data_IF_691749482173
#
_entry.id   IF_691749482173
#
_cell.length_a   1.000
_cell.length_b   1.000
_cell.length_c   1.000
_cell.angle_alpha   90.00
_cell.angle_beta   90.00
_cell.angle_gamma   90.00
#
_symmetry.space_group_name_H-M   'P 1'
#
loop_
_entity.id
_entity.type
_entity.pdbx_description
1 polymer ?
#
# COMPACT_ATOMS: atom_id res chain seq x y z
N UNK A 1 2.95 -20.90 1.28
CA UNK A 1 1.89 -20.25 1.46
C UNK A 1 0.55 -20.76 2.74
N UNK A 2 1.40 -21.96 3.20
CA UNK A 2 0.23 -22.59 3.86
C UNK A 2 0.49 -21.39 5.27
N UNK A 3 1.33 -20.73 5.50
CA UNK A 3 1.61 -20.00 6.65
C UNK A 3 1.49 -18.56 6.58
N UNK A 4 0.67 -17.82 5.38
CA UNK A 4 0.68 -16.82 4.81
C UNK A 4 -1.20 -16.45 5.11
N UNK A 5 -1.33 -15.73 6.22
CA UNK A 5 -2.53 -15.09 6.81
C UNK A 5 -3.59 -14.58 5.36
N UNK A 6 -3.10 -13.57 4.45
CA UNK A 6 -3.53 -13.21 3.74
C UNK A 6 -4.01 -14.07 2.87
N UNK A 7 -3.27 -14.90 2.11
CA UNK A 7 -3.48 -16.43 1.42
C UNK A 7 -5.06 -17.00 1.81
N UNK A 8 -5.04 -17.02 3.47
CA UNK A 8 -5.98 -17.82 3.88
C UNK A 8 -6.92 -17.02 3.57
N UNK A 9 -6.96 -15.18 4.24
CA UNK A 9 -8.03 -14.56 4.26
C UNK A 9 -8.77 -14.77 2.46
N UNK A 10 -7.72 -14.24 1.50
CA UNK A 10 -8.05 -14.89 0.18
C UNK A 10 -8.87 -16.04 -0.16
N UNK A 11 -8.63 -16.89 0.25
CA UNK A 11 -8.94 -18.04 0.26
C UNK A 11 -10.28 -18.97 0.80
N UNK A 12 -11.05 -17.70 1.51
CA UNK A 12 -11.80 -17.72 2.56
C UNK A 12 -11.91 -18.56 3.98
N UNK A 13 -10.58 -19.17 3.98
CA UNK A 13 -10.66 -19.60 5.23
C UNK A 13 -10.51 -18.93 6.45
N UNK A 14 -10.03 -18.00 6.89
CA UNK A 14 -10.28 -17.02 7.75
C UNK A 14 -11.84 -15.95 7.39
N UNK A 15 -12.30 -15.65 7.93
CA UNK A 15 -13.40 -14.65 8.47
C UNK A 15 -12.66 -13.37 8.53
N UNK A 16 -13.00 -12.49 7.61
CA UNK A 16 -12.89 -10.90 7.53
C UNK A 16 -13.63 -10.05 7.23
N UNK A 17 -14.06 -8.61 7.58
CA UNK A 17 -14.88 -7.87 7.47
C UNK A 17 -14.56 -7.26 6.22
N UNK A 18 -15.06 -7.96 4.82
CA UNK A 18 -14.88 -7.85 3.41
C UNK A 18 -15.13 -6.28 3.06
N UNK A 19 -14.92 -5.18 2.38
CA UNK A 19 -15.05 -4.30 1.69
C UNK A 19 -15.48 -4.60 0.17
N UNK A 20 -14.73 -5.67 -0.32
CA UNK A 20 -14.54 -5.74 -1.92
C UNK A 20 -13.75 -6.94 -1.99
N UNK A 21 -14.46 -7.87 -3.15
CA UNK A 21 -13.58 -8.96 -3.64
C UNK A 21 -13.89 -9.26 -5.04
N UNK A 22 -13.28 -9.44 -6.12
CA UNK A 22 -13.56 -10.11 -7.52
C UNK A 22 -12.15 -11.56 -7.65
N UNK A 23 -11.43 -11.82 -9.41
CA UNK A 23 -10.96 -12.45 -8.68
C UNK A 23 -9.91 -12.30 -8.72
N UNK A 24 -9.19 -11.07 -8.59
CA UNK A 24 -7.93 -10.59 -9.10
C UNK A 24 -7.73 -10.27 -7.45
N UNK A 25 -8.69 -9.31 -6.56
CA UNK A 25 -8.38 -8.34 -5.52
C UNK A 25 -9.09 -9.55 -3.88
N UNK A 26 -9.27 -9.05 -3.11
CA UNK A 26 -10.00 -8.89 -1.96
C UNK A 26 -9.53 -7.56 -1.16
N UNK A 27 -10.43 -7.17 -0.45
CA UNK A 27 -10.41 -5.67 0.69
C UNK A 27 -10.77 -5.79 1.68
N UNK A 28 -10.71 -6.02 2.58
CA UNK A 28 -10.98 -5.70 4.02
C UNK A 28 -10.18 -4.99 5.14
N UNK A 29 -11.30 -4.48 5.95
CA UNK A 29 -10.87 -3.96 7.00
C UNK A 29 -9.36 -4.32 7.81
N UNK A 30 -8.28 -3.53 8.17
CA UNK A 30 -7.59 -3.60 8.86
C UNK A 30 -8.07 -3.89 10.66
N UNK A 31 -7.88 -4.82 11.16
CA UNK A 31 -8.41 -5.33 12.44
C UNK A 31 -7.90 -3.37 13.38
N UNK A 32 -6.91 -3.26 13.09
CA UNK A 32 -5.78 -2.25 14.06
C UNK A 32 -6.42 -0.87 13.17
N UNK A 33 -7.53 -0.51 13.42
CA UNK A 33 -8.06 1.14 12.17
C UNK A 33 -7.12 1.51 13.08
N UNK A 34 -5.93 2.29 12.40
CA UNK A 34 -5.28 3.76 12.10
C UNK A 34 -6.70 4.79 12.66
N UNK A 35 -7.28 4.72 11.24
CA UNK A 35 -8.86 5.47 11.07
C UNK A 35 -9.94 5.14 10.72
N UNK A 36 -10.84 5.16 10.73
CA UNK A 36 -12.19 4.59 10.24
C UNK A 36 -12.07 4.32 8.69
N UNK A 37 -12.04 2.78 8.58
CA UNK A 37 -12.20 2.69 7.40
C UNK A 37 -10.87 2.26 6.06
N UNK A 38 -9.50 2.32 7.46
CA UNK A 38 -8.91 1.73 7.04
C UNK A 38 -8.52 0.52 6.62
N UNK A 39 -8.64 0.78 5.05
CA UNK A 39 -9.16 -1.03 4.63
C UNK A 39 -6.84 -1.35 3.93
N UNK A 40 -7.24 -2.66 3.38
CA UNK A 40 -6.38 -3.19 2.92
C UNK A 40 -6.64 -3.71 1.81
N UNK A 41 -6.05 -3.68 0.82
CA UNK A 41 -6.33 -3.83 -0.74
C UNK A 41 -5.31 -4.91 -1.25
N UNK A 42 -5.70 -6.24 -0.94
CA UNK A 42 -4.51 -7.75 -1.39
C UNK A 42 -4.60 -8.28 -2.25
N UNK A 43 -3.90 -8.64 -3.38
CA UNK A 43 -3.96 -9.34 -3.99
C UNK A 43 -4.24 -11.02 -3.76
N UNK A 44 -4.89 -11.64 -4.76
CA UNK A 44 -5.33 -13.13 -4.03
C UNK A 44 -4.29 -14.32 -4.48
N UNK A 45 -3.58 -13.95 -5.59
CA UNK A 45 -2.37 -14.28 -6.02
C UNK A 45 -1.39 -13.74 -4.63
N UNK A 46 -0.34 -14.78 -4.29
CA UNK A 46 0.54 -14.28 -3.34
C UNK A 46 1.87 -14.17 -4.03
N UNK A 47 2.23 -12.93 -3.69
CA UNK A 47 2.96 -11.58 -4.45
C UNK A 47 3.59 -10.71 -3.05
N UNK A 48 5.11 -11.44 -2.91
CA UNK A 48 5.31 -10.83 -0.95
C UNK A 48 5.56 -9.42 -1.37
N UNK A 49 5.93 -8.75 -2.24
CA UNK A 49 6.07 -7.15 -2.14
C UNK A 49 6.36 -6.71 -3.65
N UNK A 50 6.50 -5.25 -3.92
CA UNK A 50 6.47 -4.67 -5.16
C UNK A 50 7.04 -5.33 -5.97
N UNK A 51 8.54 -5.65 -5.61
CA UNK A 51 9.32 -6.59 -6.60
C UNK A 51 9.09 -8.04 -7.29
N UNK A 52 7.77 -8.43 -6.65
CA UNK A 52 7.76 -9.90 -7.36
C UNK A 52 7.02 -9.45 -8.22
N UNK A 53 5.95 -8.19 -8.37
CA UNK A 53 4.67 -7.96 -9.36
C UNK A 53 5.78 -8.18 -10.63
N UNK A 54 5.07 -8.93 -11.96
CA UNK A 54 4.84 -8.41 -13.61
C UNK A 54 4.57 -7.03 -13.96
N UNK A 55 4.50 -7.02 -14.89
CA UNK A 55 3.46 -6.02 -15.45
C UNK A 55 2.09 -6.20 -15.42
N UNK A 56 1.78 -7.55 -15.75
CA UNK A 56 -0.01 -7.23 -15.76
C UNK A 56 -0.52 -7.86 -14.53
N UNK A 57 0.60 -8.39 -13.69
CA UNK A 57 -0.20 -8.47 -12.11
C UNK A 57 -0.54 -6.80 -11.30
N UNK A 58 0.49 -6.03 -11.68
CA UNK A 58 0.64 -4.53 -11.35
C UNK A 58 -0.62 -3.82 -11.76
N UNK A 59 -0.72 -3.91 -13.39
CA UNK A 59 -2.25 -3.38 -13.60
C UNK A 59 -3.18 -3.83 -13.27
N UNK A 60 -3.45 -5.14 -12.87
CA UNK A 60 -4.30 -5.43 -12.69
C UNK A 60 -5.19 -5.28 -11.28
N UNK A 61 -4.18 -5.44 -10.05
CA UNK A 61 -3.72 -5.11 -9.09
C UNK A 61 -3.91 -3.49 -8.59
N UNK A 62 -3.37 -2.80 -9.04
CA UNK A 62 -3.57 -1.68 -8.72
C UNK A 62 -4.47 -0.79 -9.49
N UNK A 63 -4.84 -1.10 -10.01
CA UNK A 63 -5.79 -0.47 -11.14
C UNK A 63 -7.58 -0.19 -10.22
N UNK A 64 -7.46 -1.21 -9.16
CA UNK A 64 -8.63 -1.39 -8.58
C UNK A 64 -8.01 -0.57 -7.11
N UNK A 65 -7.39 0.18 -7.17
CA UNK A 65 -7.08 1.13 -6.11
C UNK A 65 -8.28 2.13 -6.21
N UNK A 66 -8.26 3.04 -6.93
CA UNK A 66 -9.75 3.96 -7.18
C UNK A 66 -11.56 3.79 -7.01
N UNK A 67 -11.14 2.06 -7.15
CA UNK A 67 -12.39 1.84 -6.77
C UNK A 67 -12.94 1.70 -5.64
N UNK A 68 -11.98 1.27 -4.67
CA UNK A 68 -12.01 1.30 -3.46
C UNK A 68 -11.90 2.47 -2.81
N UNK A 69 -11.41 3.12 -3.08
CA UNK A 69 -10.93 4.72 -2.48
C UNK A 69 -11.78 5.59 -2.77
N UNK A 70 -12.34 5.52 -4.03
CA UNK A 70 -14.13 6.35 -4.53
C UNK A 70 -15.33 5.68 -2.90
N UNK A 71 -15.00 4.43 -3.22
CA UNK A 71 -16.41 3.89 -1.94
C UNK A 71 -15.75 4.51 -0.51
N UNK A 72 -14.91 4.08 -0.41
CA UNK A 72 -14.28 5.65 1.10
C UNK A 72 -15.14 6.62 1.18
N UNK A 73 -14.13 7.14 0.06
CA UNK A 73 -14.65 8.65 -0.04
C UNK A 73 -16.83 9.03 -0.40
N UNK A 74 -17.39 8.13 -0.46
CA UNK A 74 -18.53 8.23 -0.66
C UNK A 74 -19.40 7.72 0.56
N UNK A 75 -18.75 6.79 1.21
CA UNK A 75 -19.16 6.38 2.47
C UNK A 75 -18.76 7.26 3.50
N UNK A 76 -18.07 8.28 3.29
CA UNK A 76 -17.38 8.69 4.52
C UNK A 76 -17.25 10.13 4.10
N UNK A 77 -18.41 10.65 3.91
CA UNK A 77 -18.65 12.33 3.67
C UNK A 77 -17.66 13.69 4.79
N UNK A 78 -17.41 12.86 6.07
CA UNK A 78 -16.14 13.80 6.42
C UNK A 78 -15.04 13.46 6.43
N UNK A 79 -14.59 12.21 4.98
CA UNK A 79 -13.00 12.15 4.74
C UNK A 79 -12.43 13.37 4.21
N UNK A 80 -11.39 13.87 4.67
CA UNK A 80 -10.84 15.21 4.19
C UNK A 80 -9.40 14.75 3.14
N UNK A 81 -8.99 13.79 3.46
CA UNK A 81 -8.17 13.11 2.76
C UNK A 81 -7.92 11.52 2.89
N UNK A 82 -6.82 10.75 2.10
CA UNK A 82 -6.56 9.80 1.93
C UNK A 82 -4.95 9.05 1.81
N UNK A 83 -4.55 8.56 2.70
CA UNK A 83 -3.03 8.01 2.29
C UNK A 83 -3.02 6.75 1.67
N UNK A 84 -2.50 6.27 0.80
CA UNK A 84 -2.19 4.78 0.35
C UNK A 84 -0.45 4.86 0.24
N UNK A 85 -0.81 3.20 0.76
CA UNK A 85 0.68 3.35 1.67
C UNK A 85 1.10 1.74 1.05
N UNK A 86 2.33 1.45 0.73
CA UNK A 86 2.44 0.34 0.42
C UNK A 86 4.24 -0.13 0.96
N UNK A 87 4.26 -0.82 1.67
CA UNK A 87 5.34 -1.47 2.33
C UNK A 87 5.82 -2.63 1.77
N UNK A 88 7.30 -2.50 1.62
CA UNK A 88 8.22 -3.45 1.08
C UNK A 88 9.23 -3.66 1.72
N UNK A 89 9.28 -4.91 2.27
CA UNK A 89 10.75 -5.12 3.49
C UNK A 89 10.07 -4.67 4.71
N UNK A 90 11.15 -5.51 5.43
CA UNK A 90 10.86 -5.16 7.22
C UNK A 90 11.37 -3.50 7.02
N UNK A 91 12.47 -3.18 6.82
CA UNK A 91 12.89 -2.02 7.08
C UNK A 91 12.09 -1.08 6.93
N UNK A 92 11.23 -1.02 5.92
CA UNK A 92 10.15 -0.02 5.60
C UNK A 92 8.51 -0.48 6.14
N UNK A 93 8.69 -1.09 7.15
CA UNK A 93 7.47 -1.60 7.86
C UNK A 93 6.52 -2.62 7.53
N UNK A 94 7.14 -3.62 6.50
CA UNK A 94 6.45 -4.78 5.97
C UNK A 94 5.79 -5.52 6.93
N UNK A 95 5.15 -5.85 7.67
CA UNK A 95 4.69 -7.06 8.43
C UNK A 95 4.24 -8.24 8.13
N UNK A 96 3.35 -8.11 7.22
CA UNK A 96 3.22 -9.03 6.00
C UNK A 96 3.49 -9.53 5.53
N UNK A 97 4.06 -10.69 4.74
CA UNK A 97 5.10 -11.03 3.54
C UNK A 97 3.98 -11.43 2.53
N UNK A 98 2.97 -10.73 2.45
CA UNK A 98 2.32 -10.77 1.29
C UNK A 98 1.89 -9.18 1.19
N UNK A 99 1.94 -8.84 0.12
CA UNK A 99 1.40 -7.33 -0.91
C UNK A 99 0.43 -7.33 -0.52
N UNK A 100 0.35 -5.67 0.32
CA UNK A 100 -1.02 -5.32 0.46
C UNK A 100 -0.71 -3.66 0.44
N UNK A 101 -1.83 -3.04 0.21
CA UNK A 101 -2.15 -1.58 0.01
C UNK A 101 -2.89 -1.29 1.14
N UNK A 102 -2.61 0.25 1.76
CA UNK A 102 -2.93 0.61 2.99
C UNK A 102 -3.81 1.62 2.29
N UNK A 103 -5.37 1.82 2.47
CA UNK A 103 -5.78 2.74 2.35
C UNK A 103 -6.58 3.52 3.83
N UNK A 104 -5.79 4.43 4.32
CA UNK A 104 -5.79 5.35 5.28
C UNK A 104 -6.67 6.89 5.35
N UNK A 105 -8.10 6.43 5.36
CA UNK A 105 -9.04 8.07 5.30
C UNK A 105 -8.53 9.00 6.39
N UNK A 106 -8.35 10.06 6.01
CA UNK A 106 -8.10 11.06 6.80
C UNK A 106 -8.78 12.12 7.02
N UNK A 107 -8.76 12.74 8.47
CA UNK A 107 -10.36 13.19 9.05
C UNK A 107 -9.74 14.57 9.76
N UNK A 108 -8.88 14.50 10.51
CA UNK A 108 -8.50 15.33 11.30
C UNK A 108 -6.88 15.98 11.67
N UNK A 109 -5.84 15.50 10.15
CA UNK A 109 -4.42 15.88 10.47
C UNK A 109 -3.76 14.39 11.36
N UNK A 110 -3.35 15.21 11.98
CA UNK A 110 -2.23 14.54 12.59
C UNK A 110 -2.71 13.78 13.95
N UNK A 111 -3.95 14.74 14.85
CA UNK A 111 -4.66 13.69 15.75
C UNK A 111 -5.39 12.60 15.03
N UNK A 112 -5.42 11.58 14.26
CA UNK A 112 -5.81 10.42 13.35
C UNK A 112 -5.41 9.59 13.69
N UNK A 113 -3.85 9.62 14.80
CA UNK A 113 -3.19 8.88 14.87
C UNK A 113 -1.98 8.35 14.33
N UNK A 114 -2.34 8.80 12.68
CA UNK A 114 -1.24 8.56 11.69
C UNK A 114 -0.52 9.56 11.23
N UNK A 115 0.86 10.00 11.07
CA UNK A 115 1.73 10.94 10.16
C UNK A 115 3.33 10.31 9.50
N UNK A 116 3.54 11.10 8.68
CA UNK A 116 4.29 10.63 7.93
C UNK A 116 5.43 11.38 8.85
N UNK A 117 6.71 10.59 9.50
CA UNK A 117 8.15 11.17 9.12
C UNK A 117 8.78 11.80 8.54
N UNK A 118 8.65 13.21 8.31
CA UNK A 118 9.18 14.15 6.08
C UNK A 118 10.89 14.69 7.11
N UNK A 119 11.75 14.08 7.49
CA UNK A 119 12.80 14.38 7.42
C UNK A 119 13.79 14.27 6.41
N UNK A 120 13.71 15.57 5.23
CA UNK A 120 14.17 15.76 4.35
C UNK A 120 16.11 15.62 4.78
N UNK A 121 17.09 15.07 4.34
CA UNK A 121 18.65 15.54 4.87
C UNK A 121 18.61 17.12 4.39
N UNK A 122 20.29 17.07 5.33
CA UNK A 122 20.54 18.42 5.38
C UNK A 122 20.71 19.07 4.11
N UNK A 123 20.66 20.43 4.16
CA UNK A 123 20.55 20.84 2.93
C UNK A 123 22.22 20.74 2.24
N UNK A 124 22.84 20.61 1.33
CA UNK A 124 24.22 20.54 0.76
C UNK A 124 24.51 18.68 0.75
N UNK A 125 23.84 18.36 1.61
CA UNK A 125 24.03 17.03 1.52
C UNK A 125 24.35 15.80 -0.08
N UNK A 126 23.70 16.34 -0.82
CA UNK A 126 23.21 15.71 -2.42
C UNK A 126 23.95 16.98 -3.00
N UNK A 127 25.36 16.86 -3.62
CA UNK A 127 25.70 17.91 -4.44
C UNK A 127 24.83 17.85 -6.14
N UNK A 128 24.62 18.46 -6.82
CA UNK A 128 24.17 18.63 -8.14
C UNK A 128 25.08 17.83 -9.06
N UNK A 129 26.11 17.34 -8.84
CA UNK A 129 26.86 16.47 -9.65
C UNK A 129 26.17 15.14 -8.94
N UNK A 130 26.36 15.06 -7.08
CA UNK A 130 26.06 13.59 -6.87
C UNK A 130 24.41 13.45 -7.11
N UNK A 131 23.49 14.15 -7.31
CA UNK A 131 21.79 14.09 -8.08
C UNK A 131 21.90 13.53 -9.18
N UNK A 132 23.01 13.94 -10.02
CA UNK A 132 23.26 13.63 -11.61
C UNK A 132 23.55 12.10 -11.59
N UNK A 133 24.94 11.88 -10.57
CA UNK A 133 25.21 10.72 -10.42
C UNK A 133 23.72 9.61 -10.27
N UNK A 134 23.62 9.75 -9.02
CA UNK A 134 22.54 9.24 -8.90
C UNK A 134 20.73 8.58 -9.91
N UNK A 135 20.83 9.83 -10.66
CA UNK A 135 19.70 9.73 -11.91
C UNK A 135 20.25 8.58 -12.84
N UNK A 136 21.83 9.41 -12.86
CA UNK A 136 21.76 8.36 -14.10
C UNK A 136 22.28 6.51 -13.54
N UNK A 137 22.35 6.63 -12.31
CA UNK A 137 22.95 5.29 -12.13
C UNK A 137 21.62 4.51 -12.01
N UNK A 138 19.91 5.00 -11.30
CA UNK A 138 18.95 4.58 -11.69
C UNK A 138 18.79 4.24 -13.05
N UNK A 139 19.06 5.49 -13.86
CA UNK A 139 18.71 5.20 -15.25
C UNK A 139 19.15 3.71 -16.00
N UNK A 140 20.48 3.70 -15.48
CA UNK A 140 21.10 2.38 -16.16
C UNK A 140 20.26 1.48 -15.62
N UNK A 141 19.64 1.46 -14.52
CA UNK A 141 18.80 -0.45 -14.40
C UNK A 141 17.41 -0.18 -15.08
N UNK A 142 17.52 0.86 -15.76
CA UNK A 142 15.67 0.85 -16.35
C UNK A 142 15.71 0.51 -17.31
N UNK A 143 16.50 0.90 -17.91
CA UNK A 143 16.99 1.01 -19.74
C UNK A 143 17.98 -0.28 -20.22
N UNK A 144 18.95 -0.93 -18.82
CA UNK A 144 19.44 -2.16 -19.18
C UNK A 144 18.48 -3.27 -19.40
#
# INVERSE_FOLDING_TARGET
>A
MDNCIFCKIANGEIPTNKVYEDEVVIAFLDMSQVTKGHTLLVPKKHIQDIFGYSSNDASAVFKRIPLVANALKDAFSDMQGLNILNNNGEMAYQSVFHSHVHLIPRYNGESDGFGLKWEPAQEGTYSDEDLKNITNTINQQIEG
#
